data_IF_980451103273
#
_entry.id   IF_980451103273
#
_cell.length_a   1.000
_cell.length_b   1.000
_cell.length_c   1.000
_cell.angle_alpha   90.00
_cell.angle_beta   90.00
_cell.angle_gamma   90.00
#
_symmetry.space_group_name_H-M   'P 1'
#
loop_
_entity.id
_entity.type
_entity.pdbx_description
1 polymer ?
#
# COMPACT_ATOMS: atom_id res chain seq x y z
N UNK A 1 -24.32 -48.43 36.68
CA UNK A 1 -24.83 -47.43 36.93
C UNK A 1 -26.16 -47.09 36.11
N UNK A 2 -26.21 -47.51 34.89
CA UNK A 2 -27.47 -47.81 34.33
C UNK A 2 -28.60 -48.29 34.70
N UNK A 3 -28.18 -49.38 34.74
CA UNK A 3 -29.54 -50.57 35.63
C UNK A 3 -29.67 -50.26 36.55
N UNK A 4 -28.82 -49.98 37.56
CA UNK A 4 -29.20 -49.76 38.73
C UNK A 4 -29.95 -48.12 39.13
N UNK A 5 -29.75 -47.21 38.07
CA UNK A 5 -30.36 -45.95 38.08
C UNK A 5 -31.90 -45.81 37.46
N UNK A 6 -31.41 -46.89 36.06
CA UNK A 6 -33.29 -47.10 35.92
C UNK A 6 -33.91 -47.86 36.14
N UNK A 7 -33.69 -48.81 37.17
CA UNK A 7 -34.43 -49.55 38.31
C UNK A 7 -34.54 -48.91 39.53
N UNK A 8 -34.13 -48.03 39.99
CA UNK A 8 -34.72 -47.31 41.67
C UNK A 8 -34.06 -45.62 40.78
N UNK A 9 -35.23 -45.12 40.09
CA UNK A 9 -34.75 -43.51 39.73
C UNK A 9 -35.45 -42.70 40.89
N UNK A 10 -35.95 -43.32 41.80
CA UNK A 10 -35.96 -42.19 43.11
C UNK A 10 -34.51 -41.61 43.35
N UNK A 11 -33.42 -42.73 43.33
CA UNK A 11 -32.31 -42.27 44.21
C UNK A 11 -31.90 -40.74 43.67
N UNK A 12 -31.87 -40.54 42.24
CA UNK A 12 -31.78 -39.39 42.09
C UNK A 12 -32.85 -38.14 41.61
N UNK A 13 -33.78 -38.83 41.75
CA UNK A 13 -35.18 -37.99 41.56
C UNK A 13 -34.81 -36.64 42.74
N UNK A 14 -34.76 -37.16 43.72
CA UNK A 14 -34.43 -35.77 45.13
C UNK A 14 -33.49 -35.79 45.24
N UNK A 15 -32.27 -36.36 44.71
CA UNK A 15 -30.37 -35.59 45.04
C UNK A 15 -30.40 -34.79 43.78
N UNK A 16 -30.35 -35.19 42.41
CA UNK A 16 -29.90 -34.49 41.35
C UNK A 16 -31.16 -33.51 40.84
N UNK A 17 -31.93 -34.14 40.18
CA UNK A 17 -33.15 -34.09 39.24
C UNK A 17 -33.84 -32.82 39.72
N UNK A 18 -34.65 -33.01 40.84
CA UNK A 18 -35.53 -31.87 41.52
C UNK A 18 -34.94 -30.64 41.62
N UNK A 19 -33.34 -30.61 42.33
CA UNK A 19 -32.85 -29.46 42.68
C UNK A 19 -32.46 -28.55 41.18
N UNK A 20 -32.03 -29.19 40.59
CA UNK A 20 -31.47 -29.08 38.90
C UNK A 20 -32.91 -28.66 38.09
N UNK A 21 -33.95 -29.10 38.27
CA UNK A 21 -35.01 -28.41 37.83
C UNK A 21 -35.82 -27.25 38.45
N UNK A 22 -35.53 -27.09 39.50
CA UNK A 22 -36.09 -26.51 39.99
C UNK A 22 -35.18 -25.06 40.24
N UNK A 23 -33.54 -25.14 40.09
CA UNK A 23 -32.94 -24.43 39.77
C UNK A 23 -33.01 -23.74 38.41
N UNK A 24 -33.43 -24.38 37.18
CA UNK A 24 -33.60 -24.24 35.79
C UNK A 24 -34.83 -23.12 35.79
N UNK A 25 -35.53 -23.78 36.20
CA UNK A 25 -37.44 -22.92 36.21
C UNK A 25 -37.51 -22.08 37.27
N UNK A 26 -36.76 -21.79 38.51
CA UNK A 26 -36.96 -20.71 39.44
C UNK A 26 -38.53 -21.07 39.94
N UNK A 27 -38.87 -22.35 40.11
CA UNK A 27 -39.81 -22.52 40.61
C UNK A 27 -39.95 -24.53 41.25
N UNK A 28 -40.30 -24.50 42.64
CA UNK A 28 -40.30 -25.68 43.01
C UNK A 28 -41.39 -26.38 41.94
N UNK A 29 -41.03 -27.97 41.23
CA UNK A 29 -41.57 -28.57 40.53
C UNK A 29 -41.14 -29.82 41.28
N UNK A 30 -42.32 -30.90 41.57
CA UNK A 30 -42.13 -31.74 41.81
C UNK A 30 -42.06 -32.90 40.69
N UNK A 31 -41.06 -33.42 40.91
CA UNK A 31 -40.44 -33.90 39.55
C UNK A 31 -40.67 -35.36 40.25
N UNK A 32 -41.21 -36.75 39.50
CA UNK A 32 -41.28 -37.98 40.09
C UNK A 32 -41.41 -38.75 38.93
N UNK A 33 -39.99 -39.42 39.27
CA UNK A 33 -39.04 -40.35 37.92
C UNK A 33 -39.97 -42.08 39.14
N UNK A 34 -41.09 -42.46 38.02
CA UNK A 34 -41.61 -43.74 38.09
C UNK A 34 -40.82 -44.58 37.11
N UNK A 35 -40.72 -45.77 37.43
CA UNK A 35 -40.22 -46.59 36.45
C UNK A 35 -41.43 -47.05 35.44
N UNK A 36 -42.52 -47.46 35.91
CA UNK A 36 -43.97 -47.74 35.28
C UNK A 36 -45.08 -46.42 35.84
N UNK A 37 -45.58 -45.88 34.49
CA UNK A 37 -45.95 -45.00 34.43
C UNK A 37 -47.98 -45.59 34.00
N UNK A 38 -47.74 -47.06 33.81
CA UNK A 38 -48.95 -47.68 33.27
C UNK A 38 -48.91 -47.34 31.61
N UNK A 39 -50.18 -47.77 30.98
CA UNK A 39 -50.46 -47.48 29.28
C UNK A 39 -50.31 -45.94 29.76
N UNK A 40 -50.36 -45.24 28.49
CA UNK A 40 -49.80 -43.83 28.40
C UNK A 40 -49.67 -43.62 27.22
N UNK A 41 -49.58 -42.21 26.74
CA UNK A 41 -49.76 -41.86 25.56
C UNK A 41 -47.89 -41.91 25.29
N UNK A 42 -46.95 -41.24 25.85
CA UNK A 42 -45.45 -41.86 26.07
C UNK A 42 -45.12 -43.13 25.56
N UNK A 43 -45.80 -44.37 26.49
CA UNK A 43 -45.27 -45.58 26.42
C UNK A 43 -45.65 -46.20 25.30
N UNK A 44 -46.78 -45.70 24.53
CA UNK A 44 -47.04 -46.17 23.05
C UNK A 44 -45.86 -45.37 21.87
N UNK A 45 -45.81 -44.33 22.07
CA UNK A 45 -44.40 -43.40 21.32
C UNK A 45 -43.18 -43.96 21.50
N UNK A 46 -42.92 -44.48 22.85
CA UNK A 46 -41.95 -45.45 22.59
C UNK A 46 -41.69 -46.43 22.24
N UNK A 47 -43.05 -47.19 22.43
CA UNK A 47 -43.32 -48.52 21.66
C UNK A 47 -43.35 -48.48 20.03
N UNK A 48 -43.44 -47.77 19.45
CA UNK A 48 -43.86 -47.07 18.55
C UNK A 48 -42.30 -46.69 17.70
N UNK A 49 -41.53 -46.13 18.82
CA UNK A 49 -40.15 -45.41 18.41
C UNK A 49 -39.00 -47.18 17.72
N UNK A 50 -39.56 -48.33 18.99
CA UNK A 50 -38.68 -49.36 18.95
C UNK A 50 -39.33 -49.82 17.66
N UNK A 51 -40.48 -50.52 17.09
CA UNK A 51 -41.17 -50.77 16.24
C UNK A 51 -40.45 -50.26 15.14
N UNK A 52 -40.68 -49.08 14.96
CA UNK A 52 -39.88 -48.76 13.84
C UNK A 52 -37.80 -48.38 13.39
N UNK A 53 -37.44 -48.55 14.99
CA UNK A 53 -36.09 -49.21 15.27
C UNK A 53 -35.76 -50.20 14.27
N UNK A 54 -36.79 -51.11 14.61
CA UNK A 54 -36.88 -52.77 14.47
C UNK A 54 -36.97 -52.50 12.86
N UNK A 55 -37.95 -51.92 12.05
CA UNK A 55 -38.21 -51.88 10.56
C UNK A 55 -37.08 -50.96 10.04
N UNK A 56 -36.68 -50.36 10.59
CA UNK A 56 -35.67 -49.81 9.50
C UNK A 56 -34.25 -50.68 9.96
N UNK A 57 -34.07 -51.30 10.78
CA UNK A 57 -33.12 -52.60 10.98
C UNK A 57 -33.27 -53.69 9.77
N UNK A 58 -34.92 -53.92 9.56
CA UNK A 58 -35.38 -55.07 8.68
C UNK A 58 -35.08 -54.47 7.80
N UNK A 59 -35.60 -53.66 7.35
CA UNK A 59 -34.99 -52.93 5.75
C UNK A 59 -33.80 -51.91 5.97
N UNK A 60 -32.65 -52.59 6.55
CA UNK A 60 -30.95 -51.42 6.40
C UNK A 60 -30.62 -51.55 5.13
N UNK A 61 -31.20 -52.52 4.35
CA UNK A 61 -30.27 -52.71 2.87
C UNK A 61 -31.26 -51.57 2.12
N UNK A 62 -32.60 -51.56 2.19
CA UNK A 62 -33.41 -50.29 1.26
C UNK A 62 -33.09 -49.34 1.62
N UNK A 63 -32.77 -48.49 2.82
CA UNK A 63 -32.62 -47.23 3.68
C UNK A 63 -31.21 -47.18 3.12
N UNK A 64 -30.17 -48.31 3.19
CA UNK A 64 -28.84 -47.76 2.55
C UNK A 64 -28.72 -47.39 1.65
N UNK A 65 -29.64 -48.18 0.72
CA UNK A 65 -29.42 -47.47 -1.26
C UNK A 65 -30.32 -46.28 -1.33
N UNK A 66 -31.26 -45.66 -0.46
CA UNK A 66 -32.27 -44.68 -0.62
C UNK A 66 -31.13 -43.25 0.15
N UNK A 67 -30.17 -43.84 1.31
CA UNK A 67 -29.18 -42.82 1.63
C UNK A 67 -27.76 -42.83 0.38
N UNK A 68 -28.02 -43.28 -0.20
CA UNK A 68 -27.20 -42.76 -1.47
C UNK A 68 -27.86 -42.22 -2.21
N UNK A 69 -29.16 -42.55 -2.54
CA UNK A 69 -29.76 -41.25 -3.78
C UNK A 69 -30.27 -39.66 -2.61
N UNK A 70 -29.71 -40.11 -1.42
CA UNK A 70 -29.55 -38.83 -0.77
C UNK A 70 -28.35 -37.73 -0.63
N UNK A 71 -27.62 -39.03 -0.55
CA UNK A 71 -26.32 -38.55 -0.10
C UNK A 71 -25.55 -36.70 -0.98
N UNK A 72 -25.46 -37.03 -2.57
CA UNK A 72 -25.51 -35.60 -2.85
C UNK A 72 -25.71 -34.35 -1.88
N UNK A 73 -26.95 -34.27 -1.47
CA UNK A 73 -27.75 -33.45 -0.66
C UNK A 73 -26.81 -33.59 1.09
N UNK A 74 -26.47 -34.55 1.76
CA UNK A 74 -25.69 -35.18 3.01
C UNK A 74 -24.46 -34.66 2.98
N UNK A 75 -23.82 -34.29 1.29
CA UNK A 75 -22.55 -34.32 1.25
C UNK A 75 -22.41 -32.58 1.51
N UNK A 76 -23.52 -31.68 1.29
CA UNK A 76 -23.37 -30.28 1.63
C UNK A 76 -23.47 -30.02 3.40
N UNK A 77 -22.81 -31.07 4.42
CA UNK A 77 -22.11 -30.20 5.62
C UNK A 77 -22.02 -29.38 6.08
N UNK A 78 -22.04 -29.23 7.36
CA UNK A 78 -21.16 -27.88 8.19
C UNK A 78 -19.46 -27.86 7.92
N UNK A 79 -19.29 -29.15 7.56
CA UNK A 79 -17.76 -29.34 7.69
C UNK A 79 -17.26 -28.59 5.92
N UNK A 80 -18.18 -29.46 4.96
CA UNK A 80 -17.94 -29.04 3.44
C UNK A 80 -17.73 -27.25 3.72
N UNK A 81 -18.58 -26.82 4.12
CA UNK A 81 -18.75 -25.47 3.93
C UNK A 81 -17.62 -24.49 4.51
N UNK A 82 -17.29 -24.86 5.96
CA UNK A 82 -15.96 -24.74 6.57
C UNK A 82 -15.01 -24.97 5.47
N UNK A 83 -14.90 -25.97 5.03
CA UNK A 83 -13.28 -26.48 4.06
C UNK A 83 -13.44 -25.75 2.68
N UNK A 84 -14.77 -24.67 2.42
CA UNK A 84 -14.81 -24.05 1.09
C UNK A 84 -14.90 -22.36 1.30
N UNK A 85 -15.16 -21.99 3.16
CA UNK A 85 -14.72 -21.21 3.26
C UNK A 85 -13.50 -20.97 3.66
N UNK A 86 -12.27 -21.85 4.10
CA UNK A 86 -10.81 -21.81 4.40
C UNK A 86 -10.10 -21.34 3.12
N UNK A 87 -10.46 -22.66 1.85
CA UNK A 87 -10.21 -22.54 0.47
C UNK A 87 -10.51 -21.23 0.30
N UNK A 88 -11.48 -21.05 -0.13
CA UNK A 88 -11.92 -18.90 -0.09
C UNK A 88 -11.31 -18.15 0.25
N UNK A 89 -11.10 -17.87 1.77
CA UNK A 89 -9.97 -17.19 1.88
C UNK A 89 -8.48 -17.15 1.71
N UNK A 90 -8.09 -18.75 1.73
CA UNK A 90 -6.83 -18.70 1.07
C UNK A 90 -6.86 -18.04 -0.85
N UNK A 91 -7.47 -18.83 -1.48
CA UNK A 91 -7.39 -18.07 -2.73
C UNK A 91 -7.80 -16.77 -2.56
N UNK A 92 -8.39 -15.90 -1.88
CA UNK A 92 -8.80 -14.34 -1.67
C UNK A 92 -7.83 -13.71 -1.58
N UNK A 93 -6.48 -14.65 -0.72
CA UNK A 93 -5.50 -14.00 0.10
C UNK A 93 -4.55 -14.21 -0.88
N UNK A 94 -4.51 -15.33 -1.62
CA UNK A 94 -3.57 -15.57 -3.03
C UNK A 94 -3.73 -14.32 -3.88
N UNK A 95 -5.23 -14.07 -4.37
CA UNK A 95 -5.35 -13.04 -5.14
C UNK A 95 -5.13 -11.81 -5.30
N UNK A 96 -5.39 -11.44 -3.50
CA UNK A 96 -5.22 -10.15 -3.36
C UNK A 96 -3.35 -9.76 -3.21
N UNK A 97 -2.42 -11.18 -3.14
CA UNK A 97 -1.44 -10.90 -2.90
C UNK A 97 -0.86 -10.57 -4.41
N UNK A 98 -1.54 -11.49 -5.25
CA UNK A 98 -0.68 -11.32 -6.87
C UNK A 98 -1.37 -9.80 -7.20
N UNK A 99 -2.15 -9.10 -7.06
CA UNK A 99 -2.92 -8.04 -7.15
C UNK A 99 -1.97 -6.90 -6.94
N UNK A 100 -1.72 -6.85 -5.16
CA UNK A 100 -0.66 -5.94 -4.83
C UNK A 100 0.73 -5.98 -4.91
N UNK A 101 1.06 -7.35 -4.88
CA UNK A 101 2.48 -7.62 -4.92
C UNK A 101 3.36 -8.19 -6.12
N UNK A 102 2.36 -8.09 -7.40
CA UNK A 102 2.75 -8.22 -9.11
C UNK A 102 4.43 -8.05 -9.11
N UNK A 103 5.67 -7.50 -8.44
CA UNK A 103 6.73 -7.40 -8.65
C UNK A 103 7.19 -6.44 -9.60
N UNK A 104 6.56 -6.17 -9.91
CA UNK A 104 6.89 -4.64 -11.28
C UNK A 104 6.64 -3.37 -10.49
N UNK A 105 8.24 -3.11 -10.73
CA UNK A 105 7.93 -1.17 -10.08
C UNK A 105 7.37 -0.81 -10.77
N UNK A 106 6.67 -0.51 -11.81
CA UNK A 106 6.10 0.11 -12.82
C UNK A 106 4.82 -0.10 -11.69
N UNK A 107 4.47 -1.25 -10.96
CA UNK A 107 2.68 -0.80 -10.70
C UNK A 107 3.32 -0.07 -9.37
N UNK A 108 4.16 -0.16 -8.67
CA UNK A 108 3.96 0.16 -7.26
C UNK A 108 4.17 1.31 -7.91
N UNK A 109 5.40 2.22 -8.07
CA UNK A 109 5.55 3.31 -8.65
C UNK A 109 4.01 4.25 -9.24
N UNK A 110 3.05 3.69 -9.84
CA UNK A 110 2.35 4.18 -10.66
C UNK A 110 1.00 4.37 -9.32
N UNK A 111 0.90 3.20 -8.26
CA UNK A 111 0.11 3.22 -7.00
C UNK A 111 0.48 4.24 -6.35
N UNK A 112 1.42 4.61 -5.58
CA UNK A 112 1.95 5.60 -5.09
C UNK A 112 1.93 6.69 -5.92
N UNK A 113 2.24 7.13 -6.90
CA UNK A 113 1.95 8.43 -7.66
C UNK A 113 0.37 8.41 -7.73
N UNK A 114 -0.45 7.72 -7.76
CA UNK A 114 -2.21 7.56 -8.11
C UNK A 114 -2.22 8.36 -6.87
N UNK A 115 -2.03 7.81 -5.63
CA UNK A 115 -2.50 7.72 -4.39
C UNK A 115 -2.41 9.07 -3.85
N UNK A 116 -0.65 9.58 -3.79
CA UNK A 116 -0.13 10.65 -3.36
C UNK A 116 -1.06 12.19 -4.35
N UNK A 117 -1.11 11.72 -5.79
CA UNK A 117 -2.01 12.71 -6.69
C UNK A 117 -3.11 13.13 -5.99
N UNK A 118 -3.82 11.80 -6.02
CA UNK A 118 -5.41 11.59 -5.48
C UNK A 118 -5.43 12.51 -4.53
N UNK A 119 -5.23 12.01 -3.41
CA UNK A 119 -5.13 13.22 -1.72
C UNK A 119 -4.51 14.29 -1.93
N UNK A 120 -3.41 14.92 -2.98
CA UNK A 120 -3.34 16.09 -2.84
C UNK A 120 -4.38 16.68 -3.61
N UNK A 121 -5.07 16.20 -4.55
CA UNK A 121 -6.32 16.57 -5.37
C UNK A 121 -7.15 16.58 -4.45
N UNK A 122 -7.94 16.16 -3.35
CA UNK A 122 -9.18 16.01 -3.10
C UNK A 122 -8.61 17.21 -1.68
N UNK A 123 -7.62 18.00 -1.18
CA UNK A 123 -7.02 18.71 -0.73
C UNK A 123 -7.16 19.36 -1.03
N UNK A 124 -6.71 20.15 -2.43
CA UNK A 124 -6.93 21.29 -2.88
C UNK A 124 -8.66 21.81 -2.97
N UNK A 125 -9.45 21.37 -2.99
CA UNK A 125 -10.65 21.33 -3.16
C UNK A 125 -11.27 21.87 -2.08
N UNK A 126 -10.80 22.08 -1.07
CA UNK A 126 -10.81 23.06 -0.05
C UNK A 126 -10.20 24.14 0.16
N UNK A 127 -9.44 24.56 -0.80
CA UNK A 127 -8.64 25.68 -0.88
C UNK A 127 -8.78 26.48 -2.14
N UNK A 128 -8.58 28.04 -1.31
CA UNK A 128 -8.68 28.94 -2.37
C UNK A 128 -7.18 29.09 -3.14
N UNK A 129 -7.26 29.16 -4.39
CA UNK A 129 -5.94 29.56 -5.20
C UNK A 129 -5.56 30.78 -5.51
N UNK A 130 -4.50 31.25 -6.07
CA UNK A 130 -4.01 32.40 -6.38
C UNK A 130 -4.20 32.66 -7.71
N UNK A 131 -4.76 34.12 -7.59
CA UNK A 131 -5.01 34.62 -9.05
C UNK A 131 -3.81 34.50 -10.07
N UNK A 132 -3.57 34.31 -10.85
CA UNK A 132 -3.00 34.82 -11.73
C UNK A 132 -2.35 35.64 -12.16
N UNK A 133 -1.39 36.71 -11.71
CA UNK A 133 -0.88 37.64 -12.72
C UNK A 133 0.10 37.79 -12.89
N UNK A 134 -0.24 38.02 -14.46
CA UNK A 134 1.12 37.96 -15.89
C UNK A 134 1.78 39.73 -15.86
N UNK A 135 0.98 40.63 -14.84
CA UNK A 135 1.67 41.68 -14.30
C UNK A 135 3.19 41.81 -14.44
N UNK A 136 4.65 42.00 -15.09
CA UNK A 136 5.64 42.17 -15.03
C UNK A 136 6.56 40.83 -15.11
N UNK A 137 6.39 39.80 -15.83
CA UNK A 137 6.92 38.84 -16.51
C UNK A 137 8.09 39.23 -17.26
N UNK A 138 9.10 39.04 -17.00
CA UNK A 138 9.93 39.34 -18.17
C UNK A 138 10.32 38.53 -19.17
N UNK A 139 10.72 39.06 -20.33
CA UNK A 139 10.95 37.80 -21.04
C UNK A 139 11.69 37.29 -21.37
N UNK A 140 13.37 37.27 -20.51
CA UNK A 140 13.89 36.17 -20.21
C UNK A 140 13.51 35.55 -18.97
N UNK A 141 12.54 35.58 -18.28
CA UNK A 141 11.95 34.06 -17.11
C UNK A 141 10.91 33.51 -17.99
N UNK A 142 10.53 33.91 -19.24
CA UNK A 142 9.44 33.34 -20.04
C UNK A 142 9.95 32.19 -20.94
N UNK A 143 11.17 33.26 -21.41
CA UNK A 143 11.69 31.95 -22.34
C UNK A 143 12.90 30.98 -21.47
N UNK A 144 13.44 31.08 -20.59
CA UNK A 144 13.67 30.17 -19.47
C UNK A 144 12.89 29.02 -19.26
N UNK A 145 11.74 29.79 -18.77
CA UNK A 145 10.18 28.28 -18.67
C UNK A 145 10.37 27.60 -19.95
N UNK A 146 9.80 28.61 -21.23
CA UNK A 146 9.63 27.89 -22.51
C UNK A 146 10.90 26.65 -23.12
N UNK A 147 12.45 26.83 -22.24
CA UNK A 147 13.18 26.39 -22.56
C UNK A 147 13.52 24.87 -21.93
N UNK A 148 12.98 24.87 -20.48
CA UNK A 148 12.98 24.12 -19.74
C UNK A 148 11.73 22.88 -19.89
N UNK A 149 10.61 23.40 -20.91
CA UNK A 149 9.44 23.16 -21.02
C UNK A 149 9.45 22.16 -22.65
N UNK A 150 10.54 22.49 -23.06
CA UNK A 150 10.84 22.28 -24.35
C UNK A 150 11.76 20.76 -23.80
N UNK A 151 12.47 21.54 -23.25
CA UNK A 151 14.09 20.41 -22.83
C UNK A 151 13.47 18.84 -22.23
N UNK A 152 12.49 18.91 -21.24
CA UNK A 152 11.69 18.03 -20.98
C UNK A 152 10.85 17.45 -21.40
N UNK A 153 9.80 18.30 -22.95
CA UNK A 153 8.90 17.29 -23.53
C UNK A 153 10.23 16.38 -24.28
N UNK A 154 11.09 16.69 -25.28
CA UNK A 154 12.41 16.55 -25.71
C UNK A 154 13.05 15.29 -25.12
N UNK A 155 13.36 15.19 -23.91
CA UNK A 155 13.71 14.26 -23.13
C UNK A 155 12.58 13.30 -22.68
N UNK A 156 11.24 13.36 -22.64
CA UNK A 156 10.06 12.44 -22.18
C UNK A 156 9.89 11.72 -23.71
N UNK A 157 10.29 12.19 -24.81
CA UNK A 157 9.91 11.80 -26.10
C UNK A 157 11.15 11.08 -26.97
N UNK A 158 12.08 11.41 -26.55
CA UNK A 158 13.33 11.17 -26.81
C UNK A 158 13.32 9.23 -26.63
N UNK A 159 13.80 8.74 -27.93
CA UNK A 159 14.40 7.19 -28.09
C UNK A 159 15.93 7.03 -27.92
N UNK A 160 16.50 7.98 -28.36
CA UNK A 160 17.88 7.90 -27.53
C UNK A 160 18.12 8.27 -26.36
N UNK A 161 19.96 7.57 -25.84
CA UNK A 161 19.50 7.65 -23.98
C UNK A 161 20.35 8.71 -23.83
N UNK A 162 21.10 8.98 -24.72
CA UNK A 162 22.29 10.22 -24.79
C UNK A 162 21.39 11.33 -25.17
N UNK A 163 20.76 11.05 -25.82
CA UNK A 163 19.61 12.81 -26.18
C UNK A 163 19.03 12.86 -25.24
N UNK A 164 18.11 12.04 -24.20
CA UNK A 164 16.94 12.14 -23.68
C UNK A 164 18.52 12.34 -22.39
N UNK A 165 19.25 12.22 -22.04
CA UNK A 165 20.44 12.62 -20.43
C UNK A 165 20.53 14.41 -21.54
N UNK A 166 21.14 14.55 -22.50
CA UNK A 166 21.55 15.30 -22.73
C UNK A 166 20.33 16.66 -22.66
N UNK A 167 18.84 16.67 -22.85
CA UNK A 167 18.22 17.35 -22.97
C UNK A 167 17.44 17.09 -21.24
N UNK A 168 17.80 16.64 -20.30
CA UNK A 168 17.82 16.28 -18.79
C UNK A 168 18.73 17.66 -18.52
N UNK A 169 19.96 17.31 -19.06
CA UNK A 169 21.14 18.61 -18.81
C UNK A 169 20.62 19.67 -18.84
N UNK A 170 20.00 20.23 -20.57
CA UNK A 170 19.54 21.48 -20.29
C UNK A 170 18.09 21.77 -19.11
N UNK A 171 17.55 20.63 -18.64
CA UNK A 171 16.28 21.36 -18.00
C UNK A 171 17.37 21.52 -16.19
N UNK A 172 18.35 20.95 -15.92
CA UNK A 172 18.53 21.25 -14.85
C UNK A 172 19.28 22.21 -15.40
N UNK A 173 20.36 22.58 -15.92
CA UNK A 173 21.07 24.01 -16.38
C UNK A 173 19.93 25.47 -16.21
N UNK A 174 18.83 24.85 -17.27
CA UNK A 174 17.38 26.05 -17.07
C UNK A 174 17.23 26.37 -15.87
N UNK A 175 17.33 24.93 -14.85
CA UNK A 175 16.80 25.04 -13.48
C UNK A 175 17.24 26.23 -12.84
N UNK A 176 19.24 26.24 -13.01
CA UNK A 176 20.05 26.74 -12.29
C UNK A 176 19.92 28.40 -13.06
N UNK A 177 19.63 28.37 -13.80
CA UNK A 177 19.92 29.85 -14.65
C UNK A 177 18.57 30.44 -14.10
N UNK A 178 17.16 30.11 -13.74
CA UNK A 178 15.92 30.70 -12.77
C UNK A 178 16.76 31.10 -11.23
N UNK A 179 17.63 29.96 -10.94
CA UNK A 179 17.92 30.37 -9.31
C UNK A 179 18.52 31.62 -9.10
N UNK A 180 19.86 31.91 -10.71
CA UNK A 180 20.37 32.91 -10.74
C UNK A 180 19.61 34.18 -10.75
N UNK A 181 18.63 33.79 -11.91
CA UNK A 181 17.88 35.10 -12.02
C UNK A 181 16.92 35.66 -10.95
N UNK A 182 16.70 34.69 -9.72
CA UNK A 182 15.58 34.78 -8.37
C UNK A 182 16.45 35.40 -7.49
N UNK A 183 17.63 35.64 -7.54
CA UNK A 183 18.72 36.06 -6.36
C UNK A 183 19.53 35.03 -5.44
N UNK A 184 19.57 33.26 -6.17
CA UNK A 184 19.71 32.61 -5.55
C UNK A 184 21.13 32.02 -6.35
N UNK A 185 22.49 32.61 -5.72
CA UNK A 185 23.28 32.57 -6.58
C UNK A 185 24.00 31.05 -6.06
N UNK A 186 23.98 30.85 -4.81
CA UNK A 186 24.92 29.73 -4.56
C UNK A 186 23.70 28.91 -4.75
N UNK A 187 22.54 28.32 -5.03
CA UNK A 187 21.50 27.44 -5.68
C UNK A 187 21.92 26.77 -6.94
N UNK A 188 22.45 28.43 -7.44
CA UNK A 188 22.61 28.14 -9.16
C UNK A 188 24.18 27.47 -9.18
N UNK A 189 25.21 27.85 -8.34
CA UNK A 189 26.75 27.56 -8.18
C UNK A 189 26.01 25.70 -7.88
N UNK A 190 25.84 25.65 -7.03
CA UNK A 190 25.50 24.27 -6.44
C UNK A 190 24.66 22.71 -7.68
N UNK A 191 23.83 23.43 -8.20
CA UNK A 191 23.01 23.23 -9.14
C UNK A 191 23.65 22.62 -10.55
N UNK A 192 24.20 23.68 -10.89
CA UNK A 192 25.40 23.40 -12.37
C UNK A 192 26.55 22.55 -11.64
N UNK A 193 26.90 22.25 -10.63
CA UNK A 193 28.01 21.22 -9.96
C UNK A 193 27.41 20.50 -10.49
N UNK A 194 26.31 20.06 -9.36
CA UNK A 194 25.31 18.36 -9.44
C UNK A 194 24.59 18.04 -10.50
N UNK A 195 24.32 19.13 -11.28
CA UNK A 195 24.28 18.49 -13.19
C UNK A 195 25.00 18.14 -13.97
N UNK A 196 26.23 18.65 -13.74
CA UNK A 196 27.87 18.07 -14.36
C UNK A 196 27.64 17.36 -14.04
N UNK A 197 27.84 16.25 -12.65
CA UNK A 197 28.52 15.52 -12.17
C UNK A 197 27.29 14.29 -12.76
N UNK A 198 26.08 14.23 -12.20
CA UNK A 198 24.92 13.52 -12.61
C UNK A 198 25.06 13.40 -14.13
N UNK A 199 25.01 14.40 -14.99
CA UNK A 199 25.30 14.33 -16.40
C UNK A 199 26.09 13.52 -16.69
N UNK A 200 27.83 13.45 -16.91
CA UNK A 200 29.03 12.28 -16.49
C UNK A 200 28.08 11.02 -15.83
N UNK A 201 27.79 11.04 -14.96
CA UNK A 201 27.46 9.97 -14.44
C UNK A 201 26.64 9.23 -15.30
N UNK A 202 25.44 9.51 -15.50
CA UNK A 202 24.54 9.18 -16.72
C UNK A 202 25.23 8.70 -17.95
N UNK A 203 25.99 9.28 -18.63
CA UNK A 203 26.75 9.17 -19.57
C UNK A 203 27.48 8.02 -19.42
N UNK A 204 28.21 7.91 -18.09
CA UNK A 204 29.31 6.56 -17.81
C UNK A 204 28.31 5.60 -17.74
N UNK A 205 26.73 5.33 -17.06
CA UNK A 205 26.00 4.23 -16.77
C UNK A 205 25.44 3.61 -18.12
N UNK A 206 25.03 5.13 -18.98
CA UNK A 206 24.21 4.58 -19.75
C UNK A 206 24.66 3.66 -21.17
N UNK A 207 26.05 4.62 -21.46
CA UNK A 207 27.30 4.48 -22.51
C UNK A 207 27.29 2.29 -22.68
N UNK A 208 27.02 1.97 -21.35
CA UNK A 208 27.14 0.25 -21.05
C UNK A 208 25.80 -0.60 -21.25
N UNK A 209 24.49 0.18 -21.66
CA UNK A 209 23.48 -0.34 -21.90
C UNK A 209 23.05 -0.20 -22.64
N UNK A 210 22.34 -1.61 -23.65
CA UNK A 210 21.28 -1.98 -24.61
C UNK A 210 20.70 -0.29 -25.28
N UNK A 211 19.84 -0.24 -26.03
CA UNK A 211 19.00 0.68 -26.67
C UNK A 211 17.40 1.02 -25.60
N UNK A 212 17.36 2.04 -26.09
CA UNK A 212 15.60 2.18 -25.51
C UNK A 212 14.77 0.82 -26.11
N UNK A 213 13.85 -0.35 -25.36
CA UNK A 213 13.34 -0.71 -26.35
C UNK A 213 11.88 -0.40 -25.99
N UNK A 214 10.84 -0.19 -27.15
CA UNK A 214 9.33 0.44 -26.90
C UNK A 214 9.09 -1.46 -26.53
N UNK A 215 8.37 -1.69 -25.25
CA UNK A 215 7.53 -2.73 -24.72
C UNK A 215 6.55 -2.05 -24.09
N UNK A 216 5.74 -0.85 -24.21
CA UNK A 216 4.32 -1.03 -23.80
C UNK A 216 3.60 -0.57 -25.50
N UNK A 217 2.78 -0.65 -24.67
CA UNK A 217 1.56 -0.61 -26.08
C UNK A 217 1.29 0.74 -26.04
N UNK A 218 0.36 0.93 -27.23
CA UNK A 218 -0.16 2.98 -27.72
C UNK A 218 -0.90 2.81 -26.81
N UNK A 219 -1.76 2.20 -26.44
CA UNK A 219 -2.49 2.50 -25.35
C UNK A 219 -2.86 2.76 -23.70
N UNK A 220 -1.39 2.24 -23.65
CA UNK A 220 -1.09 2.08 -22.13
C UNK A 220 -0.22 3.47 -21.86
N UNK A 221 0.31 3.56 -23.05
CA UNK A 221 1.56 5.07 -22.98
C UNK A 221 0.53 6.44 -22.95
N UNK A 222 -0.60 6.27 -23.84
CA UNK A 222 -1.64 7.70 -23.89
C UNK A 222 -2.15 7.75 -22.20
N UNK A 223 -2.64 6.47 -21.68
CA UNK A 223 -2.53 6.17 -20.41
C UNK A 223 -1.68 7.18 -19.31
N UNK A 224 -0.66 6.17 -19.38
CA UNK A 224 0.32 7.52 -18.68
C UNK A 224 0.90 8.66 -18.68
N UNK A 225 0.76 8.72 -20.19
CA UNK A 225 0.93 10.09 -20.38
C UNK A 225 -0.75 11.59 -20.28
N UNK A 226 -1.42 10.80 -20.17
CA UNK A 226 -2.86 11.57 -19.29
C UNK A 226 -2.62 11.96 -18.04
N UNK A 227 -2.64 10.63 -17.10
CA UNK A 227 -1.39 10.29 -15.72
C UNK A 227 -0.93 11.39 -15.77
N UNK A 228 -0.02 11.67 -15.88
CA UNK A 228 1.37 12.44 -15.91
C UNK A 228 0.55 14.02 -15.96
N UNK A 229 -0.12 14.33 -16.77
CA UNK A 229 -0.43 15.41 -16.99
C UNK A 229 -1.62 15.79 -16.11
N UNK A 230 -2.38 15.21 -15.97
CA UNK A 230 -3.04 15.12 -14.78
C UNK A 230 -2.99 15.42 -13.34
N UNK A 231 -1.67 14.71 -13.04
CA UNK A 231 -0.75 14.67 -11.81
C UNK A 231 -0.07 16.25 -11.96
N UNK A 232 0.50 16.33 -13.14
CA UNK A 232 0.99 18.09 -13.40
C UNK A 232 0.24 18.77 -13.02
N UNK A 233 -1.52 18.73 -13.43
CA UNK A 233 -1.83 19.82 -12.72
C UNK A 233 -1.98 20.09 -11.58
N UNK A 234 -2.55 18.98 -10.77
CA UNK A 234 -2.79 18.94 -9.26
C UNK A 234 -1.61 19.47 -8.66
N UNK A 235 -0.27 19.12 -9.11
CA UNK A 235 0.58 20.22 -8.62
C UNK A 235 0.84 20.96 -8.71
N UNK A 236 0.74 21.42 -10.06
CA UNK A 236 -0.03 23.63 -10.16
C UNK A 236 -0.68 23.97 -9.63
N UNK A 237 -1.96 23.67 -9.30
CA UNK A 237 -2.88 23.50 -8.37
C UNK A 237 -2.47 23.97 -7.12
N UNK A 238 -2.09 22.97 -6.36
CA UNK A 238 -1.26 22.30 -5.29
C UNK A 238 0.21 24.19 -4.76
N UNK A 239 0.49 24.27 -5.56
CA UNK A 239 1.67 25.38 -5.66
C UNK A 239 0.67 26.80 -5.48
N UNK A 240 -0.51 26.79 -6.40
CA UNK A 240 -1.30 28.23 -6.63
C UNK A 240 -1.55 28.24 -4.91
N UNK A 241 -2.38 27.21 -4.79
CA UNK A 241 -2.90 27.14 -3.18
C UNK A 241 -1.78 26.99 -2.11
N UNK A 242 -0.89 26.96 -2.24
CA UNK A 242 -0.22 27.57 -1.09
C UNK A 242 0.64 28.87 -1.34
N UNK A 243 0.68 29.39 -2.47
CA UNK A 243 0.93 31.02 -2.95
C UNK A 243 -0.28 31.64 -2.07
N UNK A 244 -1.44 31.51 -2.07
CA UNK A 244 -2.46 32.44 -1.59
C UNK A 244 -2.74 32.11 0.20
N UNK A 245 -1.43 31.20 0.73
CA UNK A 245 -1.86 30.73 1.78
C UNK A 245 -0.89 32.13 2.97
N UNK A 246 -1.21 32.26 3.98
CA UNK A 246 -0.50 33.49 4.85
C UNK A 246 1.10 33.15 4.92
N UNK A 247 2.15 33.66 4.36
CA UNK A 247 3.11 33.42 4.76
C UNK A 247 3.41 34.59 6.00
N UNK A 248 3.84 33.35 7.52
CA UNK A 248 4.64 34.20 8.18
C UNK A 248 5.74 34.05 8.18
N UNK A 249 6.26 35.75 8.06
CA UNK A 249 7.78 35.89 7.83
C UNK A 249 8.85 35.76 9.10
N UNK A 250 8.20 35.86 9.86
CA UNK A 250 8.92 36.10 11.11
C UNK A 250 10.06 35.37 11.48
N UNK A 251 10.37 33.72 11.20
CA UNK A 251 11.45 33.17 11.32
C UNK A 251 12.82 33.73 10.03
N UNK A 252 12.16 33.98 8.91
CA UNK A 252 13.34 34.61 7.69
C UNK A 252 13.77 35.90 8.20
N UNK A 253 12.72 37.41 9.14
CA UNK A 253 13.45 38.21 9.44
C UNK A 253 14.58 37.90 10.52
N UNK A 254 14.06 37.03 11.19
CA UNK A 254 14.90 36.54 12.61
C UNK A 254 15.79 36.21 12.19
N UNK A 255 16.18 35.35 10.93
CA UNK A 255 17.38 34.63 10.45
C UNK A 255 18.45 36.00 9.55
N UNK A 256 17.56 36.85 8.76
CA UNK A 256 17.92 38.04 7.96
C UNK A 256 18.72 39.05 9.25
N UNK A 257 18.65 39.01 10.26
CA UNK A 257 18.73 39.95 11.27
C UNK A 257 19.80 39.63 12.34
N UNK A 258 19.83 38.66 12.63
CA UNK A 258 20.69 37.65 13.42
C UNK A 258 22.14 37.04 12.34
N UNK A 259 22.04 36.72 11.32
CA UNK A 259 23.07 36.67 10.44
C UNK A 259 24.26 37.01 10.25
N UNK A 260 24.22 38.80 10.49
CA UNK A 260 25.23 39.41 10.78
C UNK A 260 25.78 39.64 11.96
N UNK A 261 25.08 38.62 13.28
CA UNK A 261 25.40 38.53 14.18
C UNK A 261 26.57 37.20 14.60
N UNK A 262 26.36 36.15 13.71
CA UNK A 262 26.80 35.07 13.25
C UNK A 262 28.01 35.43 11.99
N UNK A 263 28.74 36.44 12.34
CA UNK A 263 29.90 37.13 11.39
C UNK A 263 29.70 36.56 9.88
N UNK A 264 28.50 36.38 9.02
CA UNK A 264 28.66 35.92 8.36
C UNK A 264 27.69 37.02 6.87
N UNK A 265 28.32 37.34 6.24
CA UNK A 265 27.85 38.06 4.82
C UNK A 265 26.57 37.28 3.94
N UNK A 266 27.05 35.98 3.98
CA UNK A 266 26.04 35.28 3.06
C UNK A 266 24.98 34.38 3.58
N UNK A 267 23.90 35.15 4.37
CA UNK A 267 22.63 34.36 5.14
C UNK A 267 22.45 32.73 4.62
N UNK A 268 22.70 32.66 3.64
CA UNK A 268 22.41 31.36 3.02
C UNK A 268 23.60 30.14 3.56
N UNK A 269 24.88 30.89 3.69
CA UNK A 269 26.12 30.20 4.46
C UNK A 269 25.90 29.68 5.72
N UNK A 270 25.08 31.20 6.68
CA UNK A 270 25.33 31.18 7.73
C UNK A 270 23.96 30.11 8.28
N UNK A 271 23.08 30.20 7.53
CA UNK A 271 21.45 28.90 7.93
C UNK A 271 22.10 28.09 7.91
N UNK A 272 23.04 27.43 6.86
CA UNK A 272 23.96 25.93 6.34
C UNK A 272 24.74 25.29 7.81
N UNK A 273 25.40 26.24 7.93
CA UNK A 273 26.73 26.10 9.28
C UNK A 273 26.36 26.18 10.12
N UNK A 274 25.42 27.03 10.57
CA UNK A 274 25.35 27.90 12.16
C UNK A 274 24.07 27.20 12.16
N UNK A 275 23.07 28.42 12.15
CA UNK A 275 21.65 27.77 13.04
C UNK A 275 21.06 26.53 12.10
N UNK A 276 21.20 25.91 11.25
CA UNK A 276 20.68 24.90 10.78
C UNK A 276 22.22 23.47 10.69
N UNK A 277 22.82 24.26 11.36
CA UNK A 277 24.13 22.95 10.71
C UNK A 277 24.01 21.29 11.00
N UNK A 278 23.00 20.97 11.80
CA UNK A 278 22.42 19.48 12.06
C UNK A 278 21.74 18.69 10.57
N UNK A 279 21.14 19.43 9.81
CA UNK A 279 20.85 19.14 8.36
C UNK A 279 21.77 19.21 7.38
N UNK A 280 23.06 20.00 7.34
CA UNK A 280 23.98 19.98 6.89
C UNK A 280 24.63 18.91 7.07
N UNK A 281 25.04 18.40 8.56
CA UNK A 281 25.70 17.51 8.62
C UNK A 281 24.65 15.95 8.24
N UNK A 282 23.58 15.81 8.46
CA UNK A 282 23.08 14.70 8.15
C UNK A 282 23.02 14.72 6.42
N UNK A 283 23.10 15.89 5.41
CA UNK A 283 23.47 15.69 3.88
C UNK A 283 24.90 15.23 3.53
N UNK A 284 25.69 15.53 4.48
CA UNK A 284 27.58 14.60 4.30
C UNK A 284 27.21 13.41 5.04
N UNK A 285 26.50 13.09 6.08
CA UNK A 285 26.42 11.33 6.60
C UNK A 285 25.34 10.69 5.11
N UNK A 286 24.39 11.33 4.61
CA UNK A 286 23.91 10.58 3.51
C UNK A 286 25.15 10.41 2.57
N UNK A 287 25.49 11.36 1.82
CA UNK A 287 26.55 11.48 0.46
C UNK A 287 27.61 10.45 0.74
N UNK A 288 27.71 10.62 2.08
CA UNK A 288 29.34 9.92 2.54
C UNK A 288 28.37 8.01 2.35
N UNK A 289 27.72 7.59 3.30
CA UNK A 289 26.83 6.59 2.93
C UNK A 289 27.11 5.99 1.54
N UNK A 290 26.01 6.94 0.63
CA UNK A 290 26.00 6.70 -0.36
C UNK A 290 26.87 6.60 -1.23
N UNK A 291 28.38 7.63 -1.21
CA UNK A 291 29.43 6.52 -1.56
C UNK A 291 30.30 5.83 -1.15
N UNK A 292 30.11 5.13 0.09
CA UNK A 292 30.44 3.55 0.50
C UNK A 292 29.46 3.09 -0.11
N UNK A 293 28.22 2.40 -0.44
CA UNK A 293 27.26 2.00 -0.84
C UNK A 293 27.70 1.34 -2.46
N UNK A 294 28.26 2.66 -3.01
CA UNK A 294 28.46 2.58 -4.31
C UNK A 294 30.01 1.89 -4.68
N UNK A 295 31.07 2.47 -3.51
CA UNK A 295 32.28 1.66 -3.69
C UNK A 295 32.70 0.20 -3.09
N UNK A 296 30.61 -0.56 -2.48
CA UNK A 296 30.77 -1.64 -1.69
C UNK A 296 30.21 -2.67 -3.04
N UNK A 297 29.19 -1.67 -3.55
CA UNK A 297 28.52 -2.17 -5.09
C UNK A 297 29.59 -2.90 -6.36
N UNK A 298 30.33 -1.93 -6.69
CA UNK A 298 31.67 -1.99 -7.62
C UNK A 298 32.75 -2.80 -6.73
N UNK A 299 33.28 -3.08 -5.63
CA UNK A 299 34.40 -3.86 -5.17
C UNK A 299 33.68 -5.69 -4.50
N UNK A 300 32.92 -5.40 -3.76
CA UNK A 300 31.96 -6.73 -3.25
C UNK A 300 31.09 -7.45 -4.10
N UNK A 301 30.87 -7.12 -5.49
CA UNK A 301 30.30 -8.02 -6.18
C UNK A 301 30.83 -8.97 -6.77
N UNK A 302 30.34 -9.78 -6.75
CA UNK A 302 30.98 -11.48 -6.92
C UNK A 302 31.24 -11.71 -8.72
N UNK A 303 32.62 -11.48 -8.83
CA UNK A 303 33.13 -11.59 -10.40
C UNK A 303 31.91 -13.23 -10.61
N UNK A 304 31.12 -13.17 -10.94
CA UNK A 304 30.56 -14.48 -11.15
C UNK A 304 31.38 -15.19 -12.25
N UNK A 305 31.61 -16.60 -11.36
CA UNK A 305 32.28 -17.48 -12.69
C UNK A 305 32.07 -17.55 -13.58
N UNK A 306 32.96 -17.00 -14.56
CA UNK A 306 32.96 -17.26 -15.72
C UNK A 306 32.45 -18.73 -16.01
N UNK A 307 30.89 -18.87 -16.36
CA UNK A 307 30.47 -20.01 -16.66
C UNK A 307 31.37 -20.93 -17.62
N UNK A 308 32.22 -21.77 -17.76
CA UNK A 308 32.61 -22.37 -18.82
C UNK A 308 31.75 -22.48 -20.31
N UNK A 309 31.91 -22.05 -21.41
CA UNK A 309 31.33 -22.34 -22.34
C UNK A 309 31.24 -23.59 -22.62
N UNK A 310 30.34 -24.67 -22.53
CA UNK A 310 30.12 -25.71 -23.67
C UNK A 310 29.04 -25.12 -24.59
#
# INVERSE_FOLDING_TARGET
LSVVLGLFPQLIDQALVAPAVTAVRARETVVTLKMWHGINPVFLLSLATVFAGIAVYRFRSSVAQFGKWVRPVTSWGPERWYELGLVGLVRGADWQTRLLQGGKLRHYVFVVLAVSTGLAGIAITRKELAVLDFAGLRFHEVAAALLILAAALVAARSRGRLSAVAALGVVGYGVALLYAMFGAPDLAMTQILVETLTLVLFVLVVYHLPRFETISPPGRRLFDAVFAGAAGVVITLLVLAALQSPQERTVSDWLAQNSLRAEGRNVVNVILVDFRALDTFGEIVVLAVAALGVFALLRLWPRGEKGGGQ
#
